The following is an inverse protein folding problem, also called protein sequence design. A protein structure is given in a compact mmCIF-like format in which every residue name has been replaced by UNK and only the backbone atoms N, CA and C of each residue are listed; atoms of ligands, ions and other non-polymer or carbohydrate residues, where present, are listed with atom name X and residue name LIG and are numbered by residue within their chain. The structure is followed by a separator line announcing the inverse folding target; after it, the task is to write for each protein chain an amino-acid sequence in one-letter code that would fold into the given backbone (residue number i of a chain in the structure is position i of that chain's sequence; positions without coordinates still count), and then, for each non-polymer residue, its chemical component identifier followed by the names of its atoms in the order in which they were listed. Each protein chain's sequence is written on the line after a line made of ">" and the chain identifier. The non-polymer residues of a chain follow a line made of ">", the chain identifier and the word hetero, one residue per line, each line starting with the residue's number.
data_IF_034646523540
#
_entry.id   IF_034646523540
#
_cell.length_a   1.000
_cell.length_b   1.000
_cell.length_c   1.000
_cell.angle_alpha   90.00
_cell.angle_beta   90.00
_cell.angle_gamma   90.00
#
_symmetry.space_group_name_H-M   'P 1'
#
loop_
_entity.id
_entity.type
_entity.pdbx_description
1 polymer ?
#
# COMPACT_ATOMS: atom_id res chain seq x y z
N UNK A 1 -9.78 -11.19 3.18
CA UNK A 1 -10.16 -9.79 2.38
C UNK A 1 -8.74 -9.20 2.84
N UNK A 2 -8.48 -8.39 2.59
CA UNK A 2 -7.73 -7.57 2.13
C UNK A 2 -8.23 -6.05 2.30
N UNK A 3 -8.13 -5.05 3.05
CA UNK A 3 -8.20 -3.48 3.02
C UNK A 3 -6.73 -3.17 2.74
N UNK A 4 -6.68 -2.20 2.46
CA UNK A 4 -5.77 -1.05 1.72
C UNK A 4 -6.31 0.06 2.17
N UNK A 5 -5.46 1.05 2.80
CA UNK A 5 -5.30 2.39 3.27
C UNK A 5 -4.09 2.87 2.29
N UNK A 6 -4.69 4.06 1.71
CA UNK A 6 -3.70 4.94 1.24
C UNK A 6 -3.91 6.50 1.63
N UNK A 7 -2.75 6.94 1.99
CA UNK A 7 -2.92 8.72 2.47
C UNK A 7 -1.95 9.34 1.44
N UNK A 8 -2.67 10.59 1.04
CA UNK A 8 -1.77 10.68 -0.28
C UNK A 8 -1.46 12.66 -0.13
N UNK A 9 0.04 12.54 -0.30
CA UNK A 9 0.41 13.62 0.00
C UNK A 9 0.93 14.61 -1.33
N UNK A 10 1.27 15.49 -1.38
CA UNK A 10 1.73 16.04 -2.15
C UNK A 10 3.52 15.58 -2.84
N UNK A 11 4.02 14.98 -1.90
CA UNK A 11 5.64 14.53 -2.31
C UNK A 11 5.61 12.93 -1.69
N UNK A 12 3.95 12.16 -1.70
CA UNK A 12 4.41 10.13 -0.67
C UNK A 12 3.20 9.98 -1.23
N UNK A 13 3.50 9.15 -0.90
CA UNK A 13 1.86 7.86 -0.91
C UNK A 13 2.23 7.01 0.32
N UNK A 14 1.37 6.90 1.41
CA UNK A 14 1.78 5.98 2.05
C UNK A 14 0.54 5.18 2.54
N UNK A 15 0.96 3.72 2.24
CA UNK A 15 0.21 2.41 2.29
C UNK A 15 0.31 2.06 3.31
N UNK A 16 -0.83 1.12 3.38
CA UNK A 16 -1.51 0.27 4.48
C UNK A 16 -1.84 -0.39 4.68
N UNK A 17 -1.59 -2.02 4.33
CA UNK A 17 -2.44 -2.82 3.81
C UNK A 17 -2.75 -3.74 4.87
N UNK A 18 -3.92 -4.13 5.06
CA UNK A 18 -4.51 -5.17 6.39
C UNK A 18 -4.82 -6.78 5.93
N UNK A 19 -4.26 -7.80 5.87
CA UNK A 19 -4.67 -8.70 5.39
C UNK A 19 -5.57 -9.82 5.77
N UNK A 20 -6.16 -9.64 6.99
CA UNK A 20 -7.19 -10.46 7.82
C UNK A 20 -7.74 -9.22 8.77
N UNK A 21 -8.14 -7.90 8.25
CA UNK A 21 -9.10 -6.87 8.81
C UNK A 21 -8.22 -6.46 10.38
N UNK A 22 -9.40 -5.79 10.96
CA UNK A 22 -8.46 -4.83 11.84
C UNK A 22 -7.35 -5.49 12.99
N UNK A 23 -7.48 -6.71 13.10
CA UNK A 23 -6.82 -7.66 13.86
C UNK A 23 -5.96 -8.55 13.23
N UNK A 24 -4.98 -8.77 12.02
CA UNK A 24 -4.68 -9.15 11.35
C UNK A 24 -3.24 -8.24 10.97
N UNK A 25 -2.32 -9.12 10.62
CA UNK A 25 -0.87 -8.17 10.34
C UNK A 25 -1.08 -7.27 9.57
N UNK A 26 -0.38 -6.07 10.05
CA UNK A 26 -0.24 -4.77 9.37
C UNK A 26 1.06 -4.88 8.08
N UNK A 27 1.03 -4.66 7.22
CA UNK A 27 2.23 -4.39 6.12
C UNK A 27 2.31 -2.49 5.77
N UNK A 28 2.79 -1.98 6.17
CA UNK A 28 2.72 -0.20 5.87
C UNK A 28 4.29 -0.58 4.25
N UNK A 29 3.87 0.61 3.51
CA UNK A 29 4.96 0.93 2.54
C UNK A 29 4.66 2.88 2.57
N UNK A 30 6.16 3.30 1.94
CA UNK A 30 6.03 4.93 1.57
C UNK A 30 6.29 4.51 0.41
N UNK A 31 5.78 5.69 -0.78
CA UNK A 31 6.25 5.99 -1.66
C UNK A 31 6.68 7.43 -2.24
N UNK A 32 7.07 7.46 -3.71
CA UNK A 32 7.15 8.82 -4.33
C UNK A 32 5.80 8.95 -4.44
N UNK A 33 5.12 10.23 -4.66
CA UNK A 33 3.88 10.70 -5.54
C UNK A 33 4.82 11.29 -7.08
N UNK A 34 5.07 10.49 -7.56
CA UNK A 34 5.50 11.19 -9.52
C UNK A 34 4.40 9.54 -9.76
N UNK A 35 4.57 10.34 -11.14
CA UNK A 35 4.17 9.67 -12.45
C UNK A 35 4.03 7.37 -12.27
N UNK A 36 5.31 7.13 -11.60
CA UNK A 36 4.78 5.89 -11.50
C UNK A 36 4.83 5.42 -9.81
N UNK A 37 4.16 6.15 -9.74
CA UNK A 37 3.53 5.76 -8.20
C UNK A 37 2.24 4.48 -7.96
N UNK A 38 1.32 4.62 -9.40
CA UNK A 38 0.62 3.85 -9.48
C UNK A 38 1.14 2.23 -9.55
N UNK A 39 2.41 1.81 -10.69
CA UNK A 39 2.94 1.21 -10.79
C UNK A 39 3.40 0.28 -9.53
N UNK A 40 4.14 1.57 -8.96
CA UNK A 40 4.75 0.62 -7.71
C UNK A 40 4.19 0.35 -6.78
N UNK A 41 2.60 0.97 -6.55
CA UNK A 41 2.02 0.19 -5.60
C UNK A 41 1.01 -1.23 -6.49
N UNK A 42 1.62 -1.58 -7.87
CA UNK A 42 0.23 -2.34 -7.96
C UNK A 42 1.73 -3.64 -8.02
N UNK A 43 2.85 -3.12 -8.16
CA UNK A 43 3.97 -4.20 -8.08
C UNK A 43 4.40 -4.89 -6.86
N UNK A 44 4.47 -3.67 -5.73
CA UNK A 44 4.35 -4.34 -4.06
C UNK A 44 2.81 -4.92 -3.89
N UNK A 45 1.85 -4.54 -3.84
CA UNK A 45 0.51 -5.82 -4.34
C UNK A 45 0.87 -6.96 -4.55
N UNK A 46 1.16 -7.00 -5.67
CA UNK A 46 1.28 -8.39 -6.41
C UNK A 46 2.66 -9.23 -5.43
N UNK A 47 3.40 -9.00 -4.63
CA UNK A 47 4.31 -9.23 -4.08
C UNK A 47 3.87 -9.69 -2.64
N UNK A 48 2.59 -9.26 -2.06
CA UNK A 48 1.98 -9.58 -0.95
C UNK A 48 1.49 -11.11 -1.32
N UNK A 49 2.13 -11.79 -1.09
CA UNK A 49 1.39 -13.72 -1.71
C UNK A 49 0.15 -13.41 -0.66
N UNK A 50 -0.95 -14.43 -1.27
CA UNK A 50 -1.99 -14.23 -0.62
C UNK A 50 -2.19 -15.61 -0.53
#
# INVERSE_FOLDING_TARGET
>A
MFQLGIDVSKKTLDLCLLREGVKGRVKTRKLKNDLNAASAVITWLRKQNC
#
